data_IF_870179378854
#
_entry.id   IF_870179378854
#
_cell.length_a   1.000
_cell.length_b   1.000
_cell.length_c   1.000
_cell.angle_alpha   90.00
_cell.angle_beta   90.00
_cell.angle_gamma   90.00
#
_symmetry.space_group_name_H-M   'P 1'
#
loop_
_entity.id
_entity.type
_entity.pdbx_description
1 polymer ?
#
# COMPACT_ATOMS: atom_id res chain seq x y z
N UNK A 1 26.84 8.53 -19.65
CA UNK A 1 26.59 9.62 -18.49
C UNK A 1 24.72 9.07 -18.52
N UNK A 2 24.30 9.51 -20.26
CA UNK A 2 23.13 9.11 -19.60
C UNK A 2 22.05 7.86 -19.01
N UNK A 3 23.10 6.78 -19.86
CA UNK A 3 22.25 5.73 -19.13
C UNK A 3 23.00 4.89 -17.99
N UNK A 4 23.79 5.81 -17.20
CA UNK A 4 23.86 5.93 -15.72
C UNK A 4 22.48 7.10 -15.11
N UNK A 5 22.06 7.84 -15.63
CA UNK A 5 21.28 8.21 -14.86
C UNK A 5 19.81 7.58 -15.12
N UNK A 6 19.59 6.78 -16.48
CA UNK A 6 18.60 6.03 -16.23
C UNK A 6 18.26 5.15 -15.63
N UNK A 7 19.81 4.06 -15.10
CA UNK A 7 19.33 3.44 -14.36
C UNK A 7 19.63 3.54 -12.96
N UNK A 8 19.99 4.93 -12.54
CA UNK A 8 19.71 5.25 -11.18
C UNK A 8 18.09 5.32 -11.13
N UNK A 9 17.10 6.03 -12.09
CA UNK A 9 15.88 6.37 -11.80
C UNK A 9 15.11 5.20 -12.43
N UNK A 10 15.45 4.07 -12.52
CA UNK A 10 14.62 2.49 -13.35
C UNK A 10 14.73 1.81 -12.31
N UNK A 11 13.38 1.52 -12.27
CA UNK A 11 13.40 0.14 -11.33
C UNK A 11 12.56 -0.81 -12.22
N UNK A 12 13.29 -1.96 -11.02
CA UNK A 12 12.75 -3.57 -11.86
C UNK A 12 11.81 -3.92 -12.37
N UNK A 13 11.33 -3.96 -13.30
CA UNK A 13 9.97 -4.50 -14.25
C UNK A 13 9.76 -5.59 -13.80
N UNK A 14 8.40 -6.66 -13.26
CA UNK A 14 8.35 -7.65 -12.70
C UNK A 14 7.17 -8.13 -13.52
N UNK A 15 6.88 -9.21 -14.00
CA UNK A 15 5.65 -10.00 -14.63
C UNK A 15 4.54 -10.33 -13.11
N UNK A 16 3.21 -10.89 -13.69
CA UNK A 16 2.47 -11.12 -12.53
C UNK A 16 2.80 -12.55 -11.61
N UNK A 17 3.49 -13.16 -12.22
CA UNK A 17 3.51 -14.54 -11.76
C UNK A 17 4.81 -13.84 -10.56
N UNK A 18 5.96 -13.22 -11.24
CA UNK A 18 7.20 -12.84 -10.53
C UNK A 18 6.66 -12.11 -9.20
N UNK A 19 5.88 -10.84 -9.45
CA UNK A 19 4.98 -10.34 -8.45
C UNK A 19 4.60 -11.27 -7.34
N UNK A 20 3.59 -12.43 -7.35
CA UNK A 20 3.33 -13.28 -5.91
C UNK A 20 4.44 -14.43 -5.54
N UNK A 21 5.33 -14.37 -6.41
CA UNK A 21 6.33 -15.22 -6.00
C UNK A 21 7.21 -14.45 -5.20
N UNK A 22 7.60 -13.28 -5.34
CA UNK A 22 8.56 -12.59 -4.64
C UNK A 22 7.91 -12.36 -3.50
N UNK A 23 6.66 -11.71 -3.25
CA UNK A 23 5.60 -11.16 -1.81
C UNK A 23 5.52 -12.82 -0.89
N UNK A 24 5.68 -14.09 -1.90
CA UNK A 24 5.79 -15.34 -0.88
C UNK A 24 7.17 -15.81 -0.41
N UNK A 25 8.23 -15.58 -0.97
CA UNK A 25 9.56 -16.06 -0.71
C UNK A 25 10.10 -14.56 0.03
N UNK A 26 9.67 -13.58 0.37
CA UNK A 26 10.18 -12.56 1.02
C UNK A 26 9.08 -12.36 2.37
N UNK A 27 8.51 -12.61 1.87
CA UNK A 27 7.02 -12.09 3.16
C UNK A 27 6.17 -13.17 3.90
N UNK A 28 6.19 -14.64 3.15
CA UNK A 28 5.23 -15.50 3.05
C UNK A 28 3.93 -15.50 3.13
N UNK A 29 3.44 -14.29 2.05
CA UNK A 29 1.95 -14.10 1.37
C UNK A 29 2.03 -14.80 0.64
N UNK A 30 0.84 -15.65 0.61
CA UNK A 30 0.20 -17.01 -0.18
C UNK A 30 -0.17 -16.31 -1.36
N UNK A 31 -0.23 -16.78 -2.58
CA UNK A 31 -0.48 -15.86 -3.91
C UNK A 31 -2.01 -16.36 -3.99
N UNK A 32 -2.90 -15.22 -4.77
CA UNK A 32 -4.31 -15.73 -4.50
C UNK A 32 -4.69 -16.69 -5.59
N UNK A 33 -5.72 -17.92 -5.25
CA UNK A 33 -6.43 -18.41 -5.97
C UNK A 33 -7.34 -17.74 -6.46
N UNK A 34 -7.96 -18.72 -8.11
CA UNK A 34 -9.09 -18.24 -8.85
C UNK A 34 -10.70 -17.58 -8.16
N UNK A 35 -10.55 -17.92 -6.59
CA UNK A 35 -11.59 -17.35 -6.13
C UNK A 35 -11.51 -16.43 -5.19
N UNK A 36 -10.02 -15.75 -5.17
CA UNK A 36 -9.99 -15.17 -3.77
C UNK A 36 -10.00 -13.69 -4.96
N UNK A 37 -10.97 -13.35 -4.43
CA UNK A 37 -11.64 -11.80 -4.91
C UNK A 37 -11.17 -10.29 -4.09
N UNK A 38 -10.62 -10.65 -2.54
CA UNK A 38 -10.37 -9.79 -1.98
C UNK A 38 -9.19 -9.94 -1.45
N UNK A 39 -8.04 -10.62 -2.18
CA UNK A 39 -6.71 -11.78 -1.68
C UNK A 39 -6.10 -10.12 -1.19
N UNK A 40 -6.06 -8.89 -1.99
CA UNK A 40 -5.19 -7.69 -1.34
C UNK A 40 -5.65 -7.19 -0.09
N UNK A 41 -7.03 -7.21 0.52
CA UNK A 41 -7.49 -6.75 1.65
C UNK A 41 -6.95 -8.25 2.96
N UNK A 42 -7.37 -9.65 2.68
CA UNK A 42 -6.61 -10.69 3.65
C UNK A 42 -5.48 -11.01 3.59
N UNK A 43 -4.49 -10.82 2.72
CA UNK A 43 -2.98 -10.56 2.87
C UNK A 43 -2.12 -9.39 2.95
N UNK A 44 -2.56 -8.73 3.48
CA UNK A 44 -2.27 -7.21 3.53
C UNK A 44 -1.86 -7.65 5.68
N UNK A 45 -0.62 -7.32 6.25
CA UNK A 45 -0.63 -7.59 7.82
C UNK A 45 -0.14 -6.49 8.27
N UNK A 46 -0.18 -6.30 9.95
CA UNK A 46 0.76 -5.05 10.32
C UNK A 46 2.39 -5.21 10.04
N UNK A 47 2.84 -6.43 10.66
CA UNK A 47 4.19 -6.79 10.57
C UNK A 47 5.22 -6.61 9.99
N UNK A 48 4.24 -6.65 8.19
CA UNK A 48 5.10 -6.35 7.12
C UNK A 48 4.58 -4.88 6.01
N UNK A 49 4.23 -4.33 7.06
CA UNK A 49 3.76 -2.87 6.55
C UNK A 49 5.16 -2.57 6.04
N UNK A 50 5.88 -1.75 6.47
CA UNK A 50 7.03 -1.19 5.83
C UNK A 50 7.75 -2.04 4.67
N UNK A 51 7.49 -3.48 4.60
CA UNK A 51 8.26 -4.34 3.72
C UNK A 51 7.29 -3.71 2.49
N UNK A 52 6.09 -3.72 2.58
CA UNK A 52 5.40 -3.57 1.33
C UNK A 52 5.48 -2.49 0.75
N UNK A 53 5.92 -1.35 1.57
CA UNK A 53 6.46 0.19 1.08
C UNK A 53 7.72 -0.42 0.42
N UNK A 54 8.48 -0.71 0.91
CA UNK A 54 10.21 -0.91 0.13
C UNK A 54 9.74 -1.71 -1.05
N UNK A 55 8.72 -2.82 -1.16
CA UNK A 55 8.42 -3.37 -2.54
C UNK A 55 7.92 -2.05 -3.25
N UNK A 56 7.10 -1.65 -2.91
CA UNK A 56 6.51 -0.74 -3.79
C UNK A 56 7.39 0.46 -4.42
N UNK A 57 8.28 0.45 -3.69
CA UNK A 57 9.52 1.42 -4.08
C UNK A 57 10.45 0.82 -4.93
N UNK A 58 10.71 -0.48 -4.83
CA UNK A 58 11.62 -0.82 -5.24
C UNK A 58 11.41 -1.27 -6.67
N UNK A 59 10.03 -1.77 -7.08
CA UNK A 59 9.94 -2.23 -8.76
C UNK A 59 8.92 -1.29 -9.39
N UNK A 60 8.98 -1.55 -10.77
CA UNK A 60 8.07 -1.05 -11.36
C UNK A 60 7.05 -1.73 -11.77
N UNK A 61 5.83 -1.73 -11.03
CA UNK A 61 4.59 -2.27 -10.97
C UNK A 61 3.59 -1.85 -11.91
N UNK A 62 2.67 -2.66 -12.22
CA UNK A 62 1.57 -2.23 -13.20
C UNK A 62 0.65 -1.56 -12.42
N UNK A 63 -0.41 -1.04 -13.04
CA UNK A 63 -1.40 -0.20 -12.28
C UNK A 63 -2.37 -1.28 -11.99
N UNK A 64 -2.37 -2.58 -12.00
CA UNK A 64 -3.47 -3.67 -11.19
C UNK A 64 -2.17 -4.33 -9.87
N UNK A 65 -0.70 -3.77 -10.02
CA UNK A 65 -0.10 -4.32 -8.85
C UNK A 65 0.03 -3.41 -8.12
N UNK A 66 0.09 -2.35 -8.26
CA UNK A 66 0.03 -1.03 -7.61
C UNK A 66 -1.65 -1.38 -6.57
N UNK A 67 -2.51 -1.13 -7.49
CA UNK A 67 -3.85 -1.26 -6.30
C UNK A 67 -4.02 -2.59 -5.71
N UNK A 68 -3.44 -3.69 -5.66
CA UNK A 68 -2.92 -5.02 -4.75
C UNK A 68 -1.85 -4.22 -3.28
N UNK A 69 -0.86 -4.12 -3.83
CA UNK A 69 -0.27 -3.55 -3.05
C UNK A 69 -0.60 -2.41 -1.94
N UNK A 70 -0.98 -1.96 -2.34
CA UNK A 70 -1.28 -0.24 -1.62
C UNK A 70 -2.77 -0.57 -1.04
N UNK A 71 -3.06 -1.38 -1.45
CA UNK A 71 -4.65 -2.10 -0.15
C UNK A 71 -3.94 -2.56 0.95
N UNK A 72 -3.07 -3.44 0.54
CA UNK A 72 -2.01 -4.38 1.59
C UNK A 72 -1.11 -3.44 2.22
N UNK A 73 -1.08 -2.43 1.85
CA UNK A 73 0.15 -1.73 2.98
C UNK A 73 -0.91 -0.58 3.52
N UNK A 74 -2.40 -0.03 3.06
CA UNK A 74 -3.16 0.63 3.88
C UNK A 74 -3.57 -0.32 4.78
N UNK A 75 -3.93 -1.24 4.40
CA UNK A 75 -4.66 -2.19 5.20
C UNK A 75 -3.72 -2.68 6.74
N UNK A 76 -2.56 -3.03 6.61
CA UNK A 76 -1.81 -3.34 7.16
C UNK A 76 -1.35 -2.04 8.05
N UNK A 77 -1.24 -0.85 7.81
CA UNK A 77 -1.57 0.92 8.52
C UNK A 77 -2.41 0.88 8.77
N UNK A 78 -4.03 0.50 8.78
CA UNK A 78 -4.67 0.57 9.71
C UNK A 78 -4.78 -0.44 11.14
N UNK A 79 -4.31 -1.19 10.78
CA UNK A 79 -3.99 -2.48 11.78
C UNK A 79 -3.36 -2.21 12.86
N UNK A 80 -2.19 -1.22 12.54
CA UNK A 80 -0.56 -1.01 13.09
C UNK A 80 -1.58 0.35 14.23
N UNK A 81 -2.31 1.18 13.82
CA UNK A 81 -3.14 2.03 14.70
C UNK A 81 -3.85 1.58 15.18
N UNK A 82 -4.54 0.36 15.30
CA UNK A 82 -5.33 -0.58 15.90
C UNK A 82 -4.49 -0.63 16.97
N UNK A 83 -3.27 -1.74 16.43
CA UNK A 83 -2.68 -2.20 17.91
C UNK A 83 -1.80 -0.66 18.65
N UNK A 84 -2.45 0.58 18.25
CA UNK A 84 -1.56 1.57 18.91
C UNK A 84 -0.25 1.45 19.65
N UNK A 85 0.58 1.35 17.88
CA UNK A 85 1.77 1.30 17.75
C UNK A 85 2.21 3.14 18.38
N UNK A 86 3.33 3.07 18.86
CA UNK A 86 4.24 4.57 18.65
C UNK A 86 3.57 5.43 17.87
N UNK A 87 3.12 6.86 18.10
CA UNK A 87 2.90 7.80 17.06
C UNK A 87 4.15 8.06 16.39
N UNK A 88 4.92 8.20 16.54
CA UNK A 88 6.11 8.73 15.64
C UNK A 88 6.68 7.30 14.80
N UNK A 89 6.72 6.26 15.31
CA UNK A 89 6.13 5.05 14.05
C UNK A 89 5.28 5.43 12.99
N UNK A 90 3.78 5.45 13.76
CA UNK A 90 2.80 5.83 12.92
C UNK A 90 3.31 6.86 11.77
N UNK A 91 3.73 8.40 12.63
CA UNK A 91 3.83 9.34 11.76
C UNK A 91 4.97 9.16 10.51
N UNK A 92 6.04 8.15 10.89
CA UNK A 92 6.67 8.15 9.59
C UNK A 92 6.51 7.10 9.15
N UNK A 93 5.57 6.38 8.56
CA UNK A 93 5.23 5.27 7.93
C UNK A 93 4.06 6.35 6.60
N UNK A 94 3.31 7.19 7.96
CA UNK A 94 2.38 7.88 7.13
C UNK A 94 2.98 8.89 5.77
N UNK A 95 3.93 9.06 7.05
CA UNK A 95 4.83 10.15 5.02
C UNK A 95 5.00 9.46 4.19
N UNK A 96 5.57 7.98 4.05
CA UNK A 96 5.97 6.96 3.15
C UNK A 96 4.56 6.99 2.31
N UNK A 97 3.47 6.58 3.03
CA UNK A 97 2.46 6.52 2.38
C UNK A 97 1.90 7.51 1.52
N UNK A 98 1.44 8.52 2.11
CA UNK A 98 1.23 9.61 2.05
C UNK A 98 1.73 10.00 0.86
N UNK A 99 3.03 9.95 0.47
CA UNK A 99 4.25 10.20 -0.83
C UNK A 99 3.76 9.38 -2.27
N UNK A 100 3.21 8.69 -1.68
CA UNK A 100 2.86 7.25 -3.14
C UNK A 100 1.87 7.59 -3.40
N UNK A 101 0.44 7.88 -2.15
CA UNK A 101 -0.73 8.64 -2.70
C UNK A 101 -0.80 9.49 -3.62
N UNK A 102 -0.02 10.77 -3.66
CA UNK A 102 0.19 11.96 -3.77
C UNK A 102 1.40 12.21 -5.25
N UNK A 103 1.98 10.83 -5.42
CA UNK A 103 2.71 10.69 -6.34
C UNK A 103 1.86 10.39 -7.59
N UNK A 104 0.49 10.10 -7.41
CA UNK A 104 -0.38 9.42 -8.34
C UNK A 104 -1.70 9.54 -8.11
N UNK A 105 -2.02 10.85 -7.64
CA UNK A 105 -3.06 11.40 -6.90
C UNK A 105 -4.44 10.95 -7.77
N UNK A 106 -4.24 11.23 -9.17
CA UNK A 106 -5.81 10.71 -9.65
C UNK A 106 -5.94 9.61 -10.18
N UNK A 107 -4.57 8.76 -10.20
CA UNK A 107 -5.14 7.05 -10.13
C UNK A 107 -5.77 6.19 -8.95
N UNK A 108 -5.08 7.18 -7.38
CA UNK A 108 -5.49 6.59 -6.54
C UNK A 108 -6.92 7.61 -5.83
N UNK A 109 -7.34 7.96 -6.74
CA UNK A 109 -8.54 9.14 -6.42
C UNK A 109 -9.81 7.95 -5.85
N UNK A 110 -10.28 7.09 -6.35
CA UNK A 110 -11.22 6.16 -5.75
C UNK A 110 -10.81 5.70 -5.00
N UNK A 111 -9.44 5.33 -4.53
CA UNK A 111 -9.00 4.65 -2.97
C UNK A 111 -8.75 5.58 -2.49
N UNK A 112 -8.54 6.79 -2.60
CA UNK A 112 -8.47 7.35 -1.53
C UNK A 112 -10.11 7.80 -0.96
N UNK A 113 -10.80 7.97 -1.62
CA UNK A 113 -12.51 8.36 -1.34
C UNK A 113 -12.76 7.37 -0.75
N UNK A 114 -12.65 5.88 -1.01
CA UNK A 114 -13.17 4.78 -0.21
C UNK A 114 -12.47 4.96 1.35
N UNK A 115 -11.21 4.85 1.24
CA UNK A 115 -10.46 4.68 2.58
C UNK A 115 -11.06 6.15 3.76
N UNK A 116 -11.43 6.96 2.98
CA UNK A 116 -11.52 8.30 3.29
C UNK A 116 -12.99 7.96 4.39
N UNK A 117 -13.41 7.21 4.12
CA UNK A 117 -14.88 7.37 4.60
C UNK A 117 -15.86 8.25 4.55
N UNK A 118 -15.89 9.61 3.73
CA UNK A 118 -16.14 10.65 3.67
C UNK A 118 -17.62 10.58 3.87
N UNK A 119 -18.53 9.61 3.30
CA UNK A 119 -20.15 9.19 3.78
C UNK A 119 -20.40 8.72 4.76
N UNK A 120 -19.53 8.46 5.26
CA UNK A 120 -19.97 8.31 7.33
C UNK A 120 -19.85 9.02 7.94
N UNK A 121 -20.72 9.32 8.92
CA UNK A 121 -20.61 10.60 9.90
C UNK A 121 -20.20 10.20 11.09
N UNK A 122 -20.21 8.65 11.52
CA UNK A 122 -19.84 8.73 13.19
C UNK A 122 -18.17 8.12 12.64
N UNK A 123 -17.22 8.99 13.75
CA UNK A 123 -15.97 8.61 13.33
C UNK A 123 -15.38 6.81 14.06
N UNK A 124 -16.31 6.62 14.62
CA UNK A 124 -16.01 4.65 15.17
C UNK A 124 -16.67 4.09 14.32
N UNK A 125 -17.33 4.45 12.92
CA UNK A 125 -17.50 3.49 12.15
C UNK A 125 -16.67 3.78 10.76
N UNK A 126 -15.80 4.37 11.13
CA UNK A 126 -14.77 4.72 9.97
C UNK A 126 -13.62 3.88 10.59
N UNK A 127 -13.02 3.67 9.10
CA UNK A 127 -11.60 2.63 9.77
C UNK A 127 -10.56 3.66 10.09
N UNK A 128 -9.88 3.10 10.98
CA UNK A 128 -8.39 3.47 11.84
C UNK A 128 -8.16 4.78 11.10
N UNK A 129 -7.21 4.53 9.63
CA UNK A 129 -6.42 5.05 8.64
C UNK A 129 -7.42 6.30 8.61
N UNK A 130 -8.59 6.22 8.23
CA UNK A 130 -9.55 7.34 7.58
C UNK A 130 -9.43 8.71 7.83
N UNK A 131 -8.70 9.03 9.07
CA UNK A 131 -8.64 10.40 9.42
C UNK A 131 -6.77 10.63 8.99
N UNK A 132 -6.14 9.90 8.33
CA UNK A 132 -5.32 10.13 8.07
C UNK A 132 -5.53 10.50 6.43
N UNK A 133 -6.35 9.40 5.77
CA UNK A 133 -6.70 9.74 4.12
C UNK A 133 -7.16 11.07 4.06
N UNK A 134 -8.40 11.64 4.65
CA UNK A 134 -9.00 12.81 4.89
C UNK A 134 -8.43 14.14 4.47
N UNK A 135 -6.95 13.89 4.40
CA UNK A 135 -6.15 14.86 5.21
C UNK A 135 -5.56 14.81 3.50
N UNK A 136 -5.78 14.08 2.59
CA UNK A 136 -5.24 14.07 0.81
C UNK A 136 -6.73 14.56 0.24
N UNK A 137 -7.96 15.00 0.51
CA UNK A 137 -8.62 14.95 0.05
C UNK A 137 -8.78 16.72 -0.77
#
# INVERSE_FOLDING_TARGET
>A
MGDFERKKNHKNVISGNEFYSILYERHGVMPPDKYDQDWEFTAGDSEHTEDYINFYEEYSLSSFQKLEIVNMIIQGFNDLIEENIDSNVLYRIWIRIKSILESEKEFYYQFIEYWSCMDIELEEDRFYVSKFIRDLL
#
